data_IF_057404271393
#
_entry.id   IF_057404271393
#
_cell.length_a   1.000
_cell.length_b   1.000
_cell.length_c   1.000
_cell.angle_alpha   90.00
_cell.angle_beta   90.00
_cell.angle_gamma   90.00
#
_symmetry.space_group_name_H-M   'P 1'
#
loop_
_entity.id
_entity.type
_entity.pdbx_description
1 polymer ?
#
# COMPACT_ATOMS: atom_id res chain seq x y z
N UNK A 1 -0.21 -15.03 -9.64
CA UNK A 1 0.88 -14.23 -10.33
C UNK A 1 0.21 -13.80 -11.74
N UNK A 2 -0.70 -13.84 -11.67
CA UNK A 2 -1.72 -12.80 -13.10
C UNK A 2 -3.18 -12.09 -12.36
N UNK A 3 -3.59 -13.14 -11.54
CA UNK A 3 -5.27 -12.39 -10.92
C UNK A 3 -4.46 -11.52 -10.23
N UNK A 4 -3.33 -11.09 -9.41
CA UNK A 4 -3.32 -10.51 -7.93
C UNK A 4 -2.88 -8.64 -8.72
N UNK A 5 -1.79 -8.97 -9.73
CA UNK A 5 -1.39 -8.08 -10.57
C UNK A 5 -2.28 -7.37 -11.60
N UNK A 6 -3.32 -7.76 -11.84
CA UNK A 6 -4.59 -8.11 -12.83
C UNK A 6 -5.56 -6.87 -11.54
N UNK A 7 -5.90 -7.29 -10.31
CA UNK A 7 -6.53 -6.63 -9.49
C UNK A 7 -5.78 -4.63 -8.93
N UNK A 8 -4.56 -5.46 -8.93
CA UNK A 8 -3.95 -4.05 -8.44
C UNK A 8 -3.80 -3.19 -9.38
N UNK A 9 -3.83 -3.26 -10.99
CA UNK A 9 -4.13 -3.04 -12.06
C UNK A 9 -5.31 -2.14 -12.05
N UNK A 10 -6.21 -3.20 -12.03
CA UNK A 10 -8.12 -2.30 -11.70
C UNK A 10 -8.19 -1.56 -10.85
N UNK A 11 -7.73 -1.78 -9.77
CA UNK A 11 -7.78 -0.86 -8.30
C UNK A 11 -7.21 0.82 -9.06
N UNK A 12 -6.83 1.13 -9.98
CA UNK A 12 -6.34 1.92 -10.05
C UNK A 12 -7.53 2.76 -11.38
N UNK A 13 -8.20 2.13 -11.98
CA UNK A 13 -9.33 2.47 -12.67
C UNK A 13 -10.12 3.49 -12.04
N UNK A 14 -10.49 2.95 -11.02
CA UNK A 14 -11.78 3.93 -9.69
C UNK A 14 -11.36 5.08 -9.62
N UNK A 15 -10.11 5.84 -8.58
CA UNK A 15 -9.55 7.07 -8.93
C UNK A 15 -9.44 8.01 -10.09
N UNK A 16 -8.72 6.73 -11.60
CA UNK A 16 -8.89 7.55 -12.53
C UNK A 16 -9.93 7.74 -13.74
N UNK A 17 -10.94 7.06 -13.15
CA UNK A 17 -12.18 7.54 -13.59
C UNK A 17 -12.85 8.29 -13.31
N UNK A 18 -12.83 8.97 -11.70
CA UNK A 18 -13.01 9.90 -10.91
C UNK A 18 -12.45 11.03 -11.05
N UNK A 19 -11.20 11.24 -11.97
CA UNK A 19 -10.26 12.15 -12.17
C UNK A 19 -10.55 12.44 -13.49
N UNK A 20 -11.08 11.55 -14.57
CA UNK A 20 -11.61 11.82 -15.94
C UNK A 20 -13.10 12.64 -15.47
N UNK A 21 -13.80 12.06 -14.74
CA UNK A 21 -15.08 12.73 -14.81
C UNK A 21 -15.10 13.86 -13.65
N UNK A 22 -14.71 14.02 -13.12
CA UNK A 22 -14.24 15.54 -12.53
C UNK A 22 -14.14 16.31 -13.67
N UNK A 23 -12.89 16.52 -14.22
CA UNK A 23 -12.59 17.24 -15.34
C UNK A 23 -13.67 17.49 -16.37
N UNK A 24 -14.15 16.49 -16.86
CA UNK A 24 -15.06 16.21 -17.96
C UNK A 24 -16.38 17.14 -17.43
N UNK A 25 -17.26 16.87 -16.41
CA UNK A 25 -18.11 17.56 -16.00
C UNK A 25 -17.72 19.23 -15.23
N UNK A 26 -16.23 20.09 -15.42
CA UNK A 26 -16.16 20.97 -14.51
C UNK A 26 -16.04 21.09 -13.36
N UNK A 27 -15.74 20.24 -12.82
CA UNK A 27 -16.11 19.95 -11.01
C UNK A 27 -15.32 21.03 -10.30
N UNK A 28 -15.63 22.01 -9.37
CA UNK A 28 -14.56 22.70 -8.78
C UNK A 28 -13.50 21.89 -8.34
N UNK A 29 -12.32 22.75 -7.80
CA UNK A 29 -10.91 22.29 -7.74
C UNK A 29 -11.03 21.27 -5.82
N UNK A 30 -11.99 21.98 -5.15
CA UNK A 30 -12.45 21.19 -3.54
C UNK A 30 -12.79 20.16 -4.29
N UNK A 31 -14.18 20.08 -5.14
CA UNK A 31 -14.62 18.70 -5.13
C UNK A 31 -13.53 17.81 -5.94
N UNK A 32 -13.03 17.96 -7.01
CA UNK A 32 -11.92 17.27 -7.47
C UNK A 32 -10.96 16.94 -6.33
N UNK A 33 -10.56 17.64 -5.51
CA UNK A 33 -9.94 16.97 -4.57
C UNK A 33 -9.91 16.19 -3.68
N UNK A 34 -11.68 16.10 -3.33
CA UNK A 34 -12.16 15.34 -2.04
C UNK A 34 -12.50 14.15 -2.94
N UNK A 35 -13.15 14.20 -4.41
CA UNK A 35 -13.10 13.01 -4.79
C UNK A 35 -12.32 12.42 -5.53
N UNK A 36 -10.96 12.59 -5.42
CA UNK A 36 -9.65 12.20 -5.76
C UNK A 36 -9.02 11.01 -4.85
N UNK A 37 -8.85 12.06 -3.39
CA UNK A 37 -8.78 11.22 -2.72
C UNK A 37 -9.82 10.04 -1.82
N UNK A 38 -11.02 9.81 -2.18
CA UNK A 38 -12.11 8.91 -1.89
C UNK A 38 -11.79 8.22 -2.51
N UNK A 39 -11.51 8.35 -4.31
CA UNK A 39 -11.06 7.44 -5.10
C UNK A 39 -9.54 6.72 -4.61
N UNK A 40 -8.72 7.76 -3.80
CA UNK A 40 -7.38 6.91 -3.34
C UNK A 40 -7.99 5.88 -1.87
N UNK A 41 -9.09 6.47 -1.30
CA UNK A 41 -9.33 5.78 -0.14
C UNK A 41 -9.58 4.07 -0.47
N UNK A 42 -10.47 4.05 -1.78
CA UNK A 42 -11.05 3.04 -2.29
C UNK A 42 -10.10 2.31 -2.81
N UNK A 43 -9.20 2.85 -3.78
CA UNK A 43 -8.35 2.02 -4.41
C UNK A 43 -7.01 1.38 -3.62
N UNK A 44 -6.71 1.92 -1.62
CA UNK A 44 -5.82 1.96 -0.63
C UNK A 44 -6.29 0.33 -0.37
N UNK A 45 -8.10 0.56 -0.01
CA UNK A 45 -8.90 -0.71 0.36
C UNK A 45 -8.43 -1.78 -0.07
N UNK A 46 -8.78 -1.62 -1.63
CA UNK A 46 -9.09 -3.20 -2.48
C UNK A 46 -7.40 -3.88 -3.06
N UNK A 47 -6.50 -2.95 -3.11
CA UNK A 47 -4.88 -3.15 -2.80
C UNK A 47 -4.56 -3.76 -1.52
N UNK A 48 -4.71 -3.59 -0.16
CA UNK A 48 -4.72 -3.62 0.89
C UNK A 48 -5.28 -5.31 1.05
N UNK A 49 -6.73 -5.40 0.78
CA UNK A 49 -7.40 -6.13 0.85
C UNK A 49 -6.85 -7.96 -0.03
N UNK A 50 -6.44 -7.47 -0.99
CA UNK A 50 -5.74 -8.48 -1.79
C UNK A 50 -4.14 -8.90 -1.25
N UNK A 51 -3.38 -7.78 -0.65
CA UNK A 51 -2.41 -7.93 -0.36
C UNK A 51 -2.22 -8.92 1.23
N UNK A 52 -3.60 -8.41 1.85
CA UNK A 52 -4.09 -9.08 2.92
C UNK A 52 -4.49 -11.05 3.06
N UNK A 53 -4.83 -10.83 1.89
CA UNK A 53 -5.19 -12.34 1.10
C UNK A 53 -4.00 -13.16 1.14
N UNK A 54 -2.23 -12.39 0.33
CA UNK A 54 -1.34 -12.94 0.20
C UNK A 54 -1.00 -13.25 1.45
N UNK A 55 -0.68 -12.14 2.48
CA UNK A 55 0.13 -12.34 4.23
C UNK A 55 -0.69 -13.46 4.65
N UNK A 56 -1.97 -14.07 4.44
CA UNK A 56 -2.74 -14.93 5.00
C UNK A 56 -2.16 -16.29 4.49
N UNK A 57 -1.90 -16.20 3.25
CA UNK A 57 -1.39 -17.65 2.75
C UNK A 57 0.02 -18.13 2.86
N UNK A 58 0.64 -16.94 3.43
CA UNK A 58 2.39 -16.60 3.92
C UNK A 58 2.38 -16.75 4.94
N UNK A 59 1.14 -17.07 6.15
CA UNK A 59 1.13 -16.96 7.73
C UNK A 59 1.77 -15.49 8.17
N UNK A 60 1.46 -14.63 7.41
CA UNK A 60 1.97 -13.64 8.10
C UNK A 60 1.15 -12.46 8.44
N UNK A 61 -0.10 -12.82 9.63
CA UNK A 61 -1.45 -11.94 9.55
C UNK A 61 -1.32 -10.86 10.22
N UNK A 62 -1.10 -9.33 9.75
CA UNK A 62 -1.22 -8.85 10.00
C UNK A 62 -2.90 -8.28 10.63
N UNK A 63 -3.51 -7.54 11.72
CA UNK A 63 -4.85 -7.28 11.68
C UNK A 63 -5.50 -6.91 10.69
N UNK A 64 -5.87 -7.10 10.57
CA UNK A 64 -7.17 -7.14 9.17
C UNK A 64 -7.46 -5.87 8.54
N UNK A 65 -8.57 -5.31 10.01
CA UNK A 65 -8.83 -3.94 9.82
C UNK A 65 -7.59 -2.81 10.47
N UNK A 66 -6.85 -2.95 10.73
CA UNK A 66 -5.75 -2.12 11.09
C UNK A 66 -5.28 -2.06 9.89
N UNK A 67 -4.69 -3.01 8.73
CA UNK A 67 -3.98 -2.76 7.42
C UNK A 67 -5.39 -2.48 6.61
N UNK A 68 -6.13 -2.65 6.39
CA UNK A 68 -7.43 -2.00 5.75
C UNK A 68 -6.99 -0.36 5.69
N UNK A 69 -7.51 -0.14 6.82
CA UNK A 69 -7.83 0.96 7.14
C UNK A 69 -6.60 1.92 7.40
N UNK A 70 -5.35 2.05 7.33
CA UNK A 70 -3.82 2.65 7.53
C UNK A 70 -3.56 2.71 5.69
N UNK A 71 -3.74 1.36 5.29
CA UNK A 71 -3.55 1.43 3.73
C UNK A 71 -4.77 2.41 2.94
N UNK A 72 -5.77 2.32 3.32
CA UNK A 72 -6.75 2.89 2.58
C UNK A 72 -6.65 4.54 2.85
N UNK A 73 -6.32 5.09 4.29
CA UNK A 73 -5.84 6.39 4.93
C UNK A 73 -4.59 7.02 4.00
N UNK A 74 -3.37 6.30 4.13
CA UNK A 74 -2.33 6.21 3.08
C UNK A 74 -2.35 6.62 1.93
N UNK A 75 -3.29 5.88 1.12
CA UNK A 75 -3.29 5.68 -0.35
C UNK A 75 -4.53 7.11 -0.26
N UNK A 76 -4.93 7.18 0.53
CA UNK A 76 -5.79 8.63 0.51
C UNK A 76 -5.08 9.88 0.42
N UNK A 77 -4.20 9.48 1.33
CA UNK A 77 -3.65 11.05 1.61
C UNK A 77 -2.01 10.90 0.44
N UNK A 78 -2.00 10.23 -0.04
CA UNK A 78 -1.17 9.89 -1.34
C UNK A 78 -1.52 10.80 -2.59
N UNK A 79 -2.51 10.43 -2.80
CA UNK A 79 -3.52 10.73 -3.42
C UNK A 79 -4.16 12.34 -3.43
N UNK A 80 -4.32 12.92 -2.01
CA UNK A 80 -4.65 13.98 -1.98
C UNK A 80 -2.96 15.01 -2.22
N UNK A 81 -1.77 14.42 -1.62
CA UNK A 81 -0.62 14.84 -1.79
C UNK A 81 -0.27 15.33 -3.37
N UNK A 82 -0.27 14.17 -4.43
CA UNK A 82 -0.29 13.76 -5.30
C UNK A 82 -0.81 15.47 -5.90
N UNK A 83 -2.32 15.53 -5.61
CA UNK A 83 -2.64 16.86 -6.28
C UNK A 83 -2.03 18.34 -5.63
N UNK A 84 -1.29 18.17 -4.69
CA UNK A 84 -1.07 19.12 -4.08
C UNK A 84 -0.40 20.45 -5.32
N UNK A 85 0.43 20.27 -6.39
CA UNK A 85 0.94 20.78 -7.53
C UNK A 85 -0.29 21.51 -8.49
N UNK A 86 -1.47 20.91 -8.07
CA UNK A 86 -2.81 21.06 -9.36
C UNK A 86 -3.08 22.18 -8.38
N UNK A 87 -3.32 22.61 -7.24
CA UNK A 87 -3.50 23.60 -6.69
C UNK A 87 -2.56 25.31 -6.80
N UNK A 88 -1.55 24.69 -7.14
CA UNK A 88 -0.45 25.99 -7.35
C UNK A 88 -1.19 27.14 -8.50
N UNK A 89 -0.93 28.37 -8.37
CA UNK A 89 -1.51 29.18 -9.04
C UNK A 89 -0.37 29.75 -10.61
N UNK A 90 -1.11 29.57 -11.97
CA UNK A 90 -0.49 29.36 -13.03
C UNK A 90 0.61 30.12 -13.23
N UNK A 91 0.92 31.32 -12.72
CA UNK A 91 2.11 32.20 -12.18
C UNK A 91 3.20 31.61 -11.72
N UNK A 92 3.04 30.52 -11.48
CA UNK A 92 4.18 30.22 -10.48
C UNK A 92 5.12 29.77 -11.52
N UNK A 93 6.62 29.65 -11.14
CA UNK A 93 7.65 29.05 -12.08
C UNK A 93 8.00 27.74 -12.24
N UNK A 94 8.30 27.74 -13.78
CA UNK A 94 8.27 25.68 -13.84
C UNK A 94 9.00 25.40 -12.84
N UNK A 95 10.27 25.61 -12.45
CA UNK A 95 11.38 24.87 -11.57
C UNK A 95 10.78 24.47 -9.97
N UNK A 96 9.71 25.35 -9.69
CA UNK A 96 9.17 25.35 -8.54
C UNK A 96 7.50 24.59 -8.76
N UNK A 97 7.53 24.14 -9.51
CA UNK A 97 6.39 23.44 -10.24
C UNK A 97 6.51 21.91 -9.85
N UNK A 98 8.22 21.61 -10.93
CA UNK A 98 8.63 20.71 -10.84
C UNK A 98 9.13 20.07 -9.44
N UNK A 99 9.95 20.93 -8.58
CA UNK A 99 10.45 20.56 -7.55
C UNK A 99 9.23 19.89 -6.39
N UNK A 100 8.11 20.77 -6.39
CA UNK A 100 7.20 20.40 -5.74
C UNK A 100 6.12 19.18 -6.30
N UNK A 101 6.19 19.07 -7.47
CA UNK A 101 6.04 18.23 -8.12
C UNK A 101 6.41 16.50 -7.88
N UNK A 102 7.85 16.70 -8.14
CA UNK A 102 8.71 15.76 -7.78
C UNK A 102 8.81 15.24 -6.14
N UNK A 103 9.05 16.24 -4.87
CA UNK A 103 8.39 16.40 -3.60
C UNK A 103 7.38 15.45 -3.31
N UNK A 104 5.92 15.75 -3.67
CA UNK A 104 4.54 15.76 -3.86
C UNK A 104 4.79 13.77 -4.00
N UNK A 105 5.42 13.39 -5.25
CA UNK A 105 5.44 12.17 -5.47
C UNK A 105 6.06 11.35 -4.73
N UNK A 106 7.65 12.01 -4.05
CA UNK A 106 8.21 11.35 -3.19
C UNK A 106 7.67 10.85 -1.87
N UNK A 107 7.11 12.02 -1.31
CA UNK A 107 5.79 11.59 -0.18
C UNK A 107 4.68 11.01 -0.34
N UNK A 108 4.35 10.77 -1.63
CA UNK A 108 2.70 9.84 -1.42
C UNK A 108 3.70 8.40 -2.04
N UNK A 109 4.35 8.58 -2.23
CA UNK A 109 5.19 6.86 -2.03
C UNK A 109 5.53 6.68 -1.16
N UNK A 110 5.88 7.65 -0.39
CA UNK A 110 6.43 7.03 1.06
C UNK A 110 5.40 6.70 1.85
N UNK A 111 4.05 7.22 2.03
CA UNK A 111 2.74 7.25 2.81
C UNK A 111 2.23 5.43 3.13
N UNK A 112 2.18 4.88 1.83
CA UNK A 112 2.10 3.58 1.98
C UNK A 112 2.77 2.76 2.74
N UNK A 113 4.21 2.87 2.18
CA UNK A 113 5.26 2.19 2.38
C UNK A 113 5.35 2.01 3.97
N UNK A 114 5.39 3.36 4.72
CA UNK A 114 5.59 4.00 5.94
C UNK A 114 4.25 3.01 6.90
N UNK A 115 3.07 3.05 6.33
CA UNK A 115 2.16 2.27 6.34
C UNK A 115 1.81 0.95 6.94
N UNK A 116 2.50 0.23 5.87
CA UNK A 116 2.92 -0.72 5.47
C UNK A 116 3.87 -1.58 6.21
N UNK A 117 5.11 -0.92 6.44
CA UNK A 117 5.92 -0.66 7.67
C UNK A 117 5.57 -0.85 9.08
N UNK A 118 4.47 -0.07 9.41
CA UNK A 118 3.90 0.16 10.73
C UNK A 118 3.09 -1.07 11.27
N UNK A 119 2.62 -1.69 10.09
CA UNK A 119 1.46 -2.67 10.30
C UNK A 119 2.51 -4.23 10.26
N UNK A 120 3.61 -4.00 9.69
CA UNK A 120 4.36 -5.61 9.68
C UNK A 120 5.62 -5.70 11.01
N UNK A 121 5.67 -4.37 11.40
CA UNK A 121 6.86 -4.89 12.22
C UNK A 121 6.62 -5.94 13.34
N UNK A 122 5.24 -5.10 13.91
CA UNK A 122 5.24 -6.56 14.96
C UNK A 122 5.46 -7.99 14.66
N UNK A 123 5.50 -8.04 13.61
CA UNK A 123 5.23 -9.94 12.66
C UNK A 123 6.39 -10.33 11.83
N UNK A 124 7.25 -9.61 11.32
CA UNK A 124 8.59 -9.77 10.77
C UNK A 124 9.58 -8.58 10.95
N UNK A 125 10.65 -8.87 11.29
CA UNK A 125 12.10 -7.99 11.13
C UNK A 125 12.57 -7.90 10.53
N UNK A 126 11.86 -8.12 8.80
CA UNK A 126 12.71 -7.75 7.61
C UNK A 126 11.14 -6.50 6.98
N UNK A 127 10.49 -6.41 7.96
CA UNK A 127 9.35 -5.42 7.41
C UNK A 127 9.75 -4.15 6.97
N UNK A 128 11.12 -3.72 7.42
CA UNK A 128 11.93 -2.31 6.66
C UNK A 128 12.44 -2.75 5.05
N UNK A 129 13.22 -3.97 5.33
CA UNK A 129 13.55 -4.47 3.65
C UNK A 129 12.18 -4.63 2.66
N UNK A 130 11.26 -4.99 3.19
CA UNK A 130 9.65 -4.70 1.96
C UNK A 130 9.46 -3.25 2.17
N UNK A 131 9.23 -2.31 3.05
CA UNK A 131 8.80 -0.90 2.57
C UNK A 131 10.27 -0.27 1.64
N UNK A 132 11.53 -1.13 1.78
CA UNK A 132 12.62 -0.36 0.97
C UNK A 132 12.30 -0.91 -0.54
N UNK A 133 12.15 -2.20 -0.41
CA UNK A 133 11.76 -2.48 -1.94
C UNK A 133 10.21 -2.23 -2.71
N UNK A 134 9.47 -2.42 -1.90
CA UNK A 134 7.93 -1.74 -2.12
C UNK A 134 8.35 -0.12 -2.55
N UNK A 135 9.05 0.38 -1.85
CA UNK A 135 9.24 2.41 -2.19
C UNK A 135 10.14 1.99 -3.48
N UNK A 136 11.21 1.44 -3.79
CA UNK A 136 11.91 1.48 -4.83
C UNK A 136 10.91 1.33 -6.28
N UNK A 137 10.36 0.16 -6.55
CA UNK A 137 9.84 -0.01 -7.19
C UNK A 137 8.69 0.89 -7.52
N UNK A 138 8.02 1.44 -6.67
CA UNK A 138 7.31 2.30 -6.35
C UNK A 138 7.77 4.06 -7.39
N UNK A 139 9.29 4.35 -6.84
CA UNK A 139 9.96 4.97 -7.45
C UNK A 139 10.13 4.60 -9.30
N UNK A 140 10.37 3.44 -9.75
CA UNK A 140 10.82 2.96 -10.90
C UNK A 140 9.32 3.23 -11.68
N UNK A 141 8.32 2.88 -11.25
CA UNK A 141 6.50 2.78 -11.97
C UNK A 141 5.88 4.34 -11.91
N UNK A 142 6.58 5.19 -11.04
CA UNK A 142 6.41 6.85 -11.25
C UNK A 142 7.11 7.42 -12.00
N UNK A 143 8.55 6.57 -12.44
CA UNK A 143 9.79 7.11 -13.34
C UNK A 143 8.96 6.91 -15.17
N UNK A 144 8.24 5.74 -15.40
CA UNK A 144 7.62 5.10 -16.41
C UNK A 144 6.88 6.19 -16.36
N UNK A 145 5.66 6.20 -15.56
CA UNK A 145 5.14 7.54 -16.05
C UNK A 145 5.19 8.91 -15.96
N UNK A 146 6.31 9.17 -15.66
CA UNK A 146 6.99 10.30 -15.87
C UNK A 146 7.43 10.49 -17.46
N UNK A 147 8.36 9.46 -17.84
CA UNK A 147 8.72 9.20 -19.03
C UNK A 147 7.46 9.33 -20.44
N UNK A 148 6.26 8.43 -19.97
CA UNK A 148 5.26 8.65 -20.97
C UNK A 148 4.18 9.67 -20.86
N UNK A 149 4.11 10.40 -19.85
CA UNK A 149 3.75 12.12 -19.99
C UNK A 149 4.91 13.14 -20.74
N UNK A 150 6.49 12.78 -20.42
CA UNK A 150 7.01 12.95 -21.37
C UNK A 150 7.26 13.17 -22.71
N UNK A 151 6.95 12.13 -22.95
CA UNK A 151 6.76 11.05 -24.34
C UNK A 151 5.15 12.18 -25.27
N UNK A 152 4.15 11.80 -24.37
CA UNK A 152 2.76 12.52 -24.71
C UNK A 152 2.85 13.77 -24.60
N UNK A 153 3.83 14.78 -24.59
CA UNK A 153 4.01 16.36 -24.52
C UNK A 153 4.19 16.57 -26.07
N UNK A 154 4.63 15.27 -26.92
CA UNK A 154 4.90 15.49 -28.50
C UNK A 154 4.38 14.55 -29.26
N UNK A 155 2.68 14.31 -28.48
CA UNK A 155 2.09 13.76 -29.38
C UNK A 155 0.72 14.96 -29.84
N UNK A 156 0.71 14.59 -31.13
CA UNK A 156 -0.92 15.72 -31.22
C UNK A 156 -1.89 14.88 -31.30
N UNK A 157 -1.77 13.19 -32.03
CA UNK A 157 -2.74 12.32 -31.68
C UNK A 157 -3.18 11.66 -30.54
N UNK A 158 -4.95 12.31 -30.47
CA UNK A 158 -5.40 11.70 -29.33
C UNK A 158 -5.90 10.00 -29.30
N UNK A 159 -6.26 9.19 -30.27
CA UNK A 159 -5.94 7.89 -29.99
C UNK A 159 -4.79 7.36 -29.56
N UNK A 160 -3.70 8.12 -30.10
CA UNK A 160 -2.26 7.69 -29.37
C UNK A 160 -1.67 7.93 -27.68
N UNK A 161 -2.66 8.85 -27.67
CA UNK A 161 -2.07 9.64 -26.06
C UNK A 161 -3.19 8.78 -25.32
N UNK A 162 -4.32 8.44 -25.84
CA UNK A 162 -5.03 7.44 -24.90
C UNK A 162 -4.75 6.36 -24.51
N UNK A 163 -3.57 5.55 -25.98
CA UNK A 163 -3.14 4.27 -25.72
C UNK A 163 -1.77 4.11 -24.84
N UNK A 164 -1.03 5.45 -24.87
CA UNK A 164 0.44 5.63 -24.10
C UNK A 164 -0.17 6.14 -22.94
N UNK A 165 -1.11 6.64 -22.51
CA UNK A 165 -1.54 6.81 -21.17
C UNK A 165 -1.63 5.49 -20.45
N UNK A 166 -2.61 5.17 -21.08
CA UNK A 166 -3.05 3.46 -20.72
C UNK A 166 -2.12 2.84 -20.29
N UNK A 167 -1.05 2.42 -21.24
CA UNK A 167 -0.03 1.29 -21.46
C UNK A 167 1.18 1.92 -20.79
N UNK A 168 1.25 3.34 -20.53
CA UNK A 168 2.60 3.73 -19.24
C UNK A 168 1.74 3.57 -18.02
N UNK A 169 0.85 3.72 -17.79
CA UNK A 169 -0.24 3.61 -16.64
C UNK A 169 0.10 2.04 -16.03
N UNK A 170 -0.63 1.11 -17.27
CA UNK A 170 -0.49 -0.19 -16.91
C UNK A 170 0.93 -0.86 -17.02
N UNK A 171 2.35 -0.12 -17.54
CA UNK A 171 3.49 -1.12 -17.26
C UNK A 171 4.22 -0.72 -15.76
N UNK A 172 3.88 0.92 -15.17
CA UNK A 172 3.94 1.37 -14.13
C UNK A 172 3.56 0.94 -13.08
N UNK A 173 1.76 -0.25 -13.20
CA UNK A 173 1.81 -0.61 -12.56
C UNK A 173 2.14 -2.19 -11.94
N UNK A 174 2.20 -2.78 -13.55
CA UNK A 174 3.04 -3.91 -13.54
C UNK A 174 4.25 -4.37 -12.78
N UNK A 175 4.89 -3.05 -13.29
CA UNK A 175 6.20 -3.18 -12.09
C UNK A 175 6.60 -2.86 -11.01
N UNK A 176 5.63 -2.29 -10.50
CA UNK A 176 5.18 -1.68 -9.04
C UNK A 176 5.24 -3.17 -7.81
N UNK A 177 3.94 -4.07 -9.23
CA UNK A 177 3.75 -5.58 -9.17
C UNK A 177 4.19 -6.57 -8.68
N UNK A 178 5.14 -6.32 -9.78
CA UNK A 178 6.01 -7.63 -9.34
C UNK A 178 6.91 -6.65 -8.43
N UNK A 179 7.39 -5.87 -7.92
CA UNK A 179 8.60 -5.31 -7.37
C UNK A 179 8.26 -5.91 -5.89
N UNK A 180 7.17 -5.13 -5.46
CA UNK A 180 6.25 -5.49 -4.66
C UNK A 180 6.34 -7.53 -4.10
N UNK A 181 5.78 -8.14 -5.04
CA UNK A 181 5.22 -9.38 -5.32
C UNK A 181 7.03 -10.06 -4.59
N UNK A 182 7.83 -9.69 -5.48
CA UNK A 182 9.45 -10.47 -5.03
C UNK A 182 9.56 -9.65 -3.40
N UNK A 183 9.83 -9.08 -3.32
CA UNK A 183 9.43 -8.38 -1.69
C UNK A 183 9.19 -9.31 -0.61
N UNK A 184 7.61 -9.80 -1.22
CA UNK A 184 6.87 -10.75 -0.60
C UNK A 184 7.15 -11.65 -0.14
N UNK A 185 7.93 -12.02 -1.27
CA UNK A 185 8.31 -13.69 -1.52
C UNK A 185 9.71 -13.38 -0.64
N UNK A 186 10.76 -12.25 -0.60
CA UNK A 186 11.68 -12.74 0.44
C UNK A 186 11.52 -12.65 1.38
N UNK A 187 10.23 -11.95 2.48
CA UNK A 187 9.64 -11.84 3.77
C UNK A 187 9.52 -13.77 3.97
N UNK A 188 9.05 -14.28 2.86
CA UNK A 188 8.83 -15.29 3.21
C UNK A 188 9.45 -16.47 3.28
N UNK A 189 10.87 -16.54 2.42
CA UNK A 189 11.62 -17.52 2.13
C UNK A 189 12.31 -17.86 2.94
N UNK A 190 12.64 -16.82 4.07
CA UNK A 190 13.71 -17.57 5.33
C UNK A 190 12.79 -17.42 6.78
N UNK A 191 11.96 -17.70 7.30
CA UNK A 191 11.50 -18.36 7.84
C UNK A 191 12.07 -19.63 8.55
N UNK A 192 12.50 -19.66 9.21
CA UNK A 192 12.84 -21.41 9.70
C UNK A 192 11.26 -21.82 10.29
N UNK A 193 11.24 -23.19 9.71
CA UNK A 193 9.84 -23.68 9.85
C UNK A 193 9.81 -23.73 11.02
N UNK A 194 8.51 -22.83 11.99
CA UNK A 194 8.11 -23.35 13.52
C UNK A 194 8.25 -24.34 13.78
N UNK A 195 9.20 -24.63 15.09
CA UNK A 195 9.19 -26.26 15.31
C UNK A 195 7.99 -25.95 16.33
N UNK A 196 7.50 -27.25 16.42
CA UNK A 196 6.23 -27.30 17.27
C UNK A 196 6.22 -27.12 18.48
N UNK A 197 5.11 -26.50 19.24
CA UNK A 197 5.45 -25.61 20.40
C UNK A 197 6.21 -26.66 21.59
N UNK A 198 6.94 -26.34 21.92
CA UNK A 198 7.26 -27.21 23.01
C UNK A 198 6.53 -27.15 23.89
N UNK A 199 5.62 -28.32 24.60
CA UNK A 199 5.07 -28.78 25.15
C UNK A 199 5.51 -27.97 26.98
N UNK A 200 5.08 -27.53 27.40
CA UNK A 200 5.20 -27.18 28.83
C UNK A 200 4.68 -28.13 29.38
N UNK A 201 5.98 -28.70 30.32
CA UNK A 201 6.00 -29.33 31.14
C UNK A 201 4.89 -28.94 32.20
N UNK A 202 3.98 -29.40 31.96
CA UNK A 202 3.09 -29.35 33.40
C UNK A 202 4.07 -29.23 34.57
N UNK A 203 3.95 -28.52 35.37
CA UNK A 203 4.81 -28.35 36.78
C UNK A 203 3.38 -28.80 37.71
N UNK A 204 3.56 -30.16 37.71
CA UNK A 204 2.68 -30.97 38.92
C UNK A 204 2.87 -29.83 40.14
N UNK A 205 1.80 -29.19 40.30
CA UNK A 205 2.12 -28.67 42.14
C UNK A 205 1.38 -29.65 42.23
N UNK A 206 2.00 -30.38 43.03
CA UNK A 206 2.08 -31.15 44.53
C UNK A 206 1.18 -30.75 45.49
N UNK A 207 -0.11 -30.39 45.49
CA UNK A 207 -1.39 -30.06 45.92
C UNK A 207 -1.06 -30.68 47.34
N UNK A 208 -0.18 -30.64 48.41
CA UNK A 208 -0.10 -31.33 49.61
C UNK A 208 -2.05 -30.97 50.22
N UNK A 209 -2.12 -32.22 50.60
CA UNK A 209 -3.95 -32.43 51.23
C UNK A 209 -4.06 -32.09 52.52
N UNK A 210 -4.84 -31.12 53.07
CA UNK A 210 -4.57 -30.92 54.70
C UNK A 210 -5.22 -32.19 55.05
N UNK A 211 -4.25 -32.51 56.21
CA UNK A 211 -4.78 -34.07 56.54
C UNK A 211 -5.77 -33.29 57.80
N UNK A 212 -6.59 -33.87 57.75
CA UNK A 212 -7.55 -34.01 58.86
C UNK A 212 -6.96 -34.18 60.53
N UNK A 213 -6.99 -33.46 61.22
CA UNK A 213 -6.91 -33.75 62.45
C UNK A 213 -7.73 -33.88 63.54
N UNK A 214 -8.91 -34.44 63.67
CA UNK A 214 -9.72 -34.90 64.83
C UNK A 214 -9.09 -35.11 65.66
N UNK A 215 -9.23 -34.07 67.05
CA UNK A 215 -9.26 -34.56 68.14
C UNK A 215 -9.94 -33.93 69.58
N UNK A 216 -10.69 -34.88 69.90
CA UNK A 216 -12.01 -35.14 70.68
C UNK A 216 -10.78 -35.23 72.00
N UNK A 217 -12.17 -33.96 73.05
CA UNK A 217 -12.24 -34.11 74.52
C UNK A 217 -11.30 -33.87 75.42
N UNK A 218 -11.21 -32.97 76.44
CA UNK A 218 -11.91 -32.91 77.43
C UNK A 218 -12.85 -32.05 77.74
#
# INVERSE_FOLDING_TARGET
MGFTEVIVAASFLAPTWIAISAVANGWNPLLQFVAIMLGGAIQGFLVAFVHWAFLVRARTVPPLLAWLGLSSMASALAWGVAQLPTLLPRSTPASITTLLTLASIAIALALPNVAQWYALRPVSSRARLFAAVSYAAWLVGAGIMAGTVSILAHVNNLAATIILLIGGAYAGVLVVSVGTWMAARWLTMSQPKNSPPAKKKSAVVKRVAPSSASHKRK
#
